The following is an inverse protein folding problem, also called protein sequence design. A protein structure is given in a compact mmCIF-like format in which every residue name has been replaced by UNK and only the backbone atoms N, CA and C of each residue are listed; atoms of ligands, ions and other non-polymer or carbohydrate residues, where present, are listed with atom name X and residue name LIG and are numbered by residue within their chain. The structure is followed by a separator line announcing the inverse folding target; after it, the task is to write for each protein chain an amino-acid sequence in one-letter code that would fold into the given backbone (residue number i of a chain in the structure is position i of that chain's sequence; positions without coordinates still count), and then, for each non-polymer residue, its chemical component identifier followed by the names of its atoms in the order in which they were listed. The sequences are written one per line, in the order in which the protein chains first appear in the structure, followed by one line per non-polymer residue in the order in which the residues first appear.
data_IF_350698826493
#
_entry.id   IF_350698826493
#
_cell.length_a   1.000
_cell.length_b   1.000
_cell.length_c   1.000
_cell.angle_alpha   90.00
_cell.angle_beta   90.00
_cell.angle_gamma   90.00
#
_symmetry.space_group_name_H-M   'P 1'
#
loop_
_entity.id
_entity.type
_entity.pdbx_description
1 polymer ?
#
# COMPACT_ATOMS: atom_id res chain seq x y z
N UNK A 1 7.08 13.68 7.46
CA UNK A 1 6.91 12.69 7.16
C UNK A 1 7.42 11.88 6.03
N UNK A 2 7.77 11.10 5.17
CA UNK A 2 7.24 10.45 3.93
C UNK A 2 6.08 9.63 4.21
N UNK A 3 5.26 9.23 3.01
CA UNK A 3 4.29 8.46 3.03
C UNK A 3 4.85 6.95 3.37
N UNK A 4 4.16 5.87 3.90
CA UNK A 4 4.46 4.25 3.92
C UNK A 4 4.13 4.18 1.97
N UNK A 5 5.45 3.00 1.75
CA UNK A 5 5.33 2.76 -0.03
C UNK A 5 4.60 1.53 0.02
N UNK A 6 4.09 0.74 -1.18
CA UNK A 6 3.73 -0.30 -1.80
C UNK A 6 4.07 -0.56 -2.75
N UNK A 7 4.91 -1.51 -2.86
CA UNK A 7 5.58 -2.28 -4.17
C UNK A 7 4.37 -3.48 -5.00
N UNK A 8 4.33 -2.75 -6.14
CA UNK A 8 3.52 -4.10 -6.44
C UNK A 8 4.51 -5.38 -7.20
N UNK A 9 4.42 -6.25 -6.35
CA UNK A 9 5.19 -7.50 -6.56
C UNK A 9 4.67 -8.19 -7.48
N UNK A 10 3.56 -7.41 -8.42
CA UNK A 10 3.18 -8.53 -9.64
C UNK A 10 3.87 -7.83 -10.86
N UNK A 11 4.23 -6.15 -10.82
CA UNK A 11 5.04 -5.85 -12.11
C UNK A 11 6.01 -5.91 -12.10
N UNK A 12 6.46 -6.85 -13.38
CA UNK A 12 7.49 -6.60 -13.75
C UNK A 12 8.16 -5.14 -13.96
N UNK A 13 9.69 -5.24 -13.49
CA UNK A 13 10.48 -4.07 -13.54
C UNK A 13 10.85 -4.41 -15.08
N UNK A 14 11.07 -2.99 -15.72
CA UNK A 14 11.25 -2.79 -17.05
C UNK A 14 12.44 -3.26 -17.07
N UNK A 15 13.05 -4.20 -18.28
CA UNK A 15 14.43 -4.82 -18.87
C UNK A 15 15.33 -3.63 -18.62
N UNK A 16 15.11 -2.24 -19.20
CA UNK A 16 16.22 -1.21 -19.23
C UNK A 16 16.49 -0.40 -17.44
N UNK A 17 15.29 -0.80 -17.09
CA UNK A 17 15.70 -0.24 -15.69
C UNK A 17 16.80 -1.32 -14.73
N UNK A 18 16.43 -2.45 -14.78
CA UNK A 18 17.12 -3.73 -13.89
C UNK A 18 19.06 -3.14 -14.16
N UNK A 19 19.78 -2.96 -14.93
CA UNK A 19 20.86 -2.39 -14.62
C UNK A 19 21.37 -1.30 -13.93
N UNK A 20 20.63 -0.41 -13.65
CA UNK A 20 20.37 0.55 -13.00
C UNK A 20 20.42 -0.13 -11.24
N UNK A 21 19.80 -1.07 -11.36
CA UNK A 21 19.62 -1.28 -10.15
C UNK A 21 20.32 -2.38 -9.22
N UNK A 22 20.97 -3.15 -10.25
CA UNK A 22 22.31 -4.43 -10.22
C UNK A 22 22.99 -3.58 -9.67
N UNK A 23 23.64 -2.30 -10.67
CA UNK A 23 24.45 -1.26 -9.93
C UNK A 23 24.86 -0.67 -8.65
N UNK A 24 23.84 -0.62 -8.20
CA UNK A 24 23.41 0.02 -7.01
C UNK A 24 23.10 -1.05 -6.00
N UNK A 25 23.07 -2.09 -6.16
CA UNK A 25 23.66 -3.38 -5.36
C UNK A 25 24.79 -3.47 -5.31
N UNK A 26 25.34 -3.76 -6.22
CA UNK A 26 26.76 -4.04 -5.89
C UNK A 26 27.90 -2.92 -5.45
N UNK A 27 27.19 -1.88 -5.46
CA UNK A 27 28.00 -0.88 -4.73
C UNK A 27 27.89 -0.90 -3.61
N UNK A 28 26.49 -0.92 -2.90
CA UNK A 28 26.47 -0.96 -1.45
C UNK A 28 27.05 -2.27 -1.13
N UNK A 29 26.85 -3.27 -1.76
CA UNK A 29 27.71 -4.64 -1.38
C UNK A 29 29.21 -4.59 -1.25
N UNK A 30 29.61 -3.45 -2.23
CA UNK A 30 31.01 -3.21 -2.17
C UNK A 30 31.48 -2.41 -0.60
N UNK A 31 30.54 -1.85 -0.34
CA UNK A 31 30.23 -0.47 1.02
C UNK A 31 30.68 -1.89 2.32
N UNK A 32 29.73 -2.89 2.05
CA UNK A 32 29.22 -3.52 2.97
C UNK A 32 30.75 -3.93 3.42
N UNK A 33 31.22 -4.74 1.84
CA UNK A 33 32.74 -5.99 1.95
C UNK A 33 33.97 -4.96 2.59
N UNK A 34 33.99 -3.42 2.45
CA UNK A 34 34.53 -2.86 3.01
C UNK A 34 34.99 -2.59 4.22
N UNK A 35 34.30 -2.69 5.06
CA UNK A 35 33.78 -2.70 6.73
C UNK A 35 34.48 -1.65 7.02
N UNK A 36 35.18 -1.92 7.94
CA UNK A 36 35.79 -0.26 8.74
C UNK A 36 36.60 0.45 8.09
N UNK A 37 37.02 0.90 6.82
CA UNK A 37 37.62 1.04 6.02
C UNK A 37 36.42 2.07 5.24
N UNK A 38 35.25 1.70 5.50
CA UNK A 38 33.78 2.67 4.52
C UNK A 38 33.55 3.92 5.52
N UNK A 39 33.60 4.91 5.06
CA UNK A 39 33.34 6.28 5.69
C UNK A 39 31.83 6.14 5.79
N UNK A 40 31.41 7.08 6.84
CA UNK A 40 30.02 7.59 7.24
C UNK A 40 29.23 8.03 5.62
N UNK A 41 30.12 8.46 4.82
CA UNK A 41 29.52 9.40 3.95
C UNK A 41 29.15 8.17 2.77
N UNK A 42 30.06 7.06 2.57
CA UNK A 42 30.37 6.23 1.69
C UNK A 42 28.64 5.21 2.08
N UNK A 43 28.92 4.69 3.09
CA UNK A 43 27.49 4.13 3.61
C UNK A 43 26.06 5.15 2.96
N UNK A 44 26.09 6.52 3.58
CA UNK A 44 24.77 6.88 3.25
C UNK A 44 24.75 7.36 2.10
N UNK A 45 25.23 7.26 1.06
CA UNK A 45 25.32 7.56 -0.27
C UNK A 45 25.00 5.93 -1.11
N UNK A 46 25.28 4.94 -0.65
CA UNK A 46 24.94 3.77 -0.79
C UNK A 46 23.77 3.15 -0.63
N UNK A 47 23.45 3.29 0.54
CA UNK A 47 21.69 3.12 1.32
C UNK A 47 21.35 3.98 0.12
N UNK A 48 21.16 5.32 0.21
CA UNK A 48 20.40 6.64 -0.80
C UNK A 48 20.55 6.20 -2.07
N UNK A 49 21.36 5.33 -2.88
CA UNK A 49 21.37 5.00 -4.38
C UNK A 49 20.72 3.61 -4.26
N UNK A 50 20.56 2.78 -3.68
CA UNK A 50 19.78 1.40 -3.26
C UNK A 50 18.50 1.69 -3.54
N UNK A 51 18.36 2.70 -2.35
CA UNK A 51 16.75 3.20 -1.88
C UNK A 51 16.34 3.81 -3.65
N UNK A 52 16.74 4.80 -4.01
CA UNK A 52 16.45 5.40 -5.12
C UNK A 52 16.65 4.58 -6.35
N UNK A 53 17.44 3.73 -6.84
CA UNK A 53 16.85 2.39 -7.75
C UNK A 53 16.09 1.50 -7.61
N UNK A 54 15.60 1.45 -6.33
CA UNK A 54 14.60 0.60 -5.87
C UNK A 54 13.61 1.28 -6.70
N UNK A 55 13.26 2.59 -6.04
CA UNK A 55 11.61 3.29 -6.42
C UNK A 55 11.72 3.44 -7.93
N UNK A 56 13.10 3.92 -8.80
CA UNK A 56 12.59 3.76 -10.06
C UNK A 56 12.77 2.22 -10.57
N UNK A 57 13.03 1.87 -10.43
CA UNK A 57 13.16 0.39 -10.75
C UNK A 57 11.58 -0.88 -11.03
N UNK A 58 10.84 -0.52 -9.57
CA UNK A 58 10.34 -1.28 -9.22
C UNK A 58 8.81 -0.43 -8.95
N UNK A 59 7.79 -0.71 -9.45
CA UNK A 59 6.28 -0.02 -9.63
C UNK A 59 6.16 -0.01 -8.46
N UNK A 60 5.69 1.34 -7.42
CA UNK A 60 5.34 1.38 -6.15
C UNK A 60 4.14 2.58 -6.07
N UNK A 61 3.36 2.79 -5.09
CA UNK A 61 2.47 3.35 -4.68
C UNK A 61 2.89 4.03 -3.31
N UNK A 62 2.18 5.39 -3.20
CA UNK A 62 1.94 5.82 -1.89
C UNK A 62 1.54 5.31 -1.31
N UNK A 63 1.39 4.51 -0.33
CA UNK A 63 0.37 4.49 0.45
C UNK A 63 0.28 5.72 1.01
N UNK A 64 -1.62 6.25 0.24
CA UNK A 64 -1.98 7.55 1.17
C UNK A 64 -2.43 6.92 2.65
N UNK A 65 -2.36 7.18 3.75
CA UNK A 65 -2.42 7.03 5.38
C UNK A 65 -2.52 8.43 5.35
N UNK A 66 -3.67 8.95 6.19
CA UNK A 66 -4.01 10.10 6.72
C UNK A 66 -2.74 10.66 7.53
N UNK A 67 -2.14 12.10 6.96
CA UNK A 67 -1.18 12.40 7.49
C UNK A 67 -1.08 12.64 8.89
N UNK A 68 -2.36 12.47 10.12
CA UNK A 68 -2.60 12.41 11.31
C UNK A 68 -1.78 10.89 11.51
N UNK A 69 -1.41 10.21 10.83
CA UNK A 69 -0.82 8.71 11.90
C UNK A 69 0.82 9.02 11.04
N UNK A 70 1.29 9.93 10.76
CA UNK A 70 2.84 10.45 10.48
C UNK A 70 3.33 11.15 11.73
N UNK A 71 2.77 11.16 12.92
CA UNK A 71 2.85 11.67 14.26
C UNK A 71 3.58 10.67 14.72
N UNK A 72 4.89 11.61 15.74
CA UNK A 72 5.43 10.59 16.77
C UNK A 72 4.62 10.49 17.63
N UNK A 73 4.76 8.82 18.00
CA UNK A 73 3.71 8.39 19.41
C UNK A 73 2.41 7.14 18.75
N UNK A 74 2.40 7.46 17.49
CA UNK A 74 1.24 6.83 16.50
C UNK A 74 1.68 6.07 15.96
N UNK A 75 3.24 5.11 16.04
CA UNK A 75 3.81 4.08 15.31
C UNK A 75 2.71 2.69 15.46
N UNK A 76 2.04 2.55 16.10
CA UNK A 76 0.95 1.45 16.30
C UNK A 76 0.14 1.62 15.10
N UNK A 77 -0.53 2.84 15.10
CA UNK A 77 -1.40 3.17 14.18
C UNK A 77 -1.06 3.11 12.99
N UNK A 78 0.15 3.47 12.80
CA UNK A 78 0.82 3.50 11.01
C UNK A 78 1.11 1.98 10.97
N UNK A 79 1.46 1.54 11.85
CA UNK A 79 1.55 -0.79 11.77
C UNK A 79 -0.01 -0.93 11.41
N UNK A 80 -1.12 -0.73 12.09
CA UNK A 80 -2.49 -1.27 11.32
C UNK A 80 -2.72 -0.54 10.27
N UNK A 81 -2.11 0.87 9.69
CA UNK A 81 -3.05 1.13 8.66
C UNK A 81 -1.82 0.29 7.51
N UNK A 82 -0.33 0.23 7.66
CA UNK A 82 0.37 -0.52 6.66
C UNK A 82 -0.20 -1.93 6.47
N UNK A 83 -0.25 -2.60 7.27
CA UNK A 83 -0.80 -3.63 7.66
C UNK A 83 -2.23 -4.31 6.79
N UNK A 84 -2.84 -3.24 6.88
CA UNK A 84 -4.33 -3.15 6.13
C UNK A 84 -4.41 -2.96 4.42
N UNK A 85 -3.25 -1.96 4.05
CA UNK A 85 -2.40 -1.93 3.26
C UNK A 85 -2.32 -3.16 2.60
N UNK A 86 -1.21 -3.75 2.77
CA UNK A 86 -0.56 -4.73 2.37
C UNK A 86 -1.48 -6.08 2.18
N UNK A 87 -2.15 -6.30 3.16
CA UNK A 87 -3.48 -7.90 2.83
C UNK A 87 -4.74 -7.22 2.69
N UNK A 88 -5.03 -6.05 2.11
CA UNK A 88 -6.41 -5.40 1.89
C UNK A 88 -7.04 -6.45 0.85
N UNK A 89 -6.73 -6.98 -0.07
CA UNK A 89 -7.17 -8.25 -0.71
C UNK A 89 -7.41 -9.63 -0.26
N UNK A 90 -6.80 -10.03 1.17
CA UNK A 90 -6.74 -11.07 2.32
C UNK A 90 -8.53 -10.97 3.02
N UNK A 91 -8.66 -12.02 3.37
CA UNK A 91 -9.72 -12.19 4.70
C UNK A 91 -8.96 -11.95 6.29
N UNK A 92 -8.43 -10.67 6.25
CA UNK A 92 -8.49 -10.22 7.52
C UNK A 92 -9.20 -9.97 8.46
N UNK A 93 -9.20 -9.83 9.97
CA UNK A 93 -9.80 -9.92 10.64
C UNK A 93 -9.54 -8.84 11.62
N UNK A 94 -10.16 -8.14 12.66
CA UNK A 94 -9.59 -6.90 13.57
C UNK A 94 -8.68 -7.82 14.40
N UNK A 95 -8.37 -9.00 14.59
CA UNK A 95 -7.39 -9.60 15.36
C UNK A 95 -5.93 -9.67 14.83
N UNK A 96 -6.27 -9.98 14.01
CA UNK A 96 -4.61 -10.07 13.15
C UNK A 96 -3.99 -8.51 12.99
N UNK A 97 -5.22 -7.28 12.69
CA UNK A 97 -4.78 -6.53 12.62
C UNK A 97 -4.30 -5.40 13.56
N UNK A 98 -4.69 -6.25 14.72
CA UNK A 98 -4.68 -5.58 15.95
C UNK A 98 -3.23 -6.13 16.64
N UNK A 99 -2.88 -7.61 16.22
CA UNK A 99 -1.59 -7.81 16.44
C UNK A 99 -0.36 -7.43 15.56
N UNK A 100 -0.94 -7.01 14.44
CA UNK A 100 0.06 -6.42 13.78
C UNK A 100 0.90 -4.89 14.23
N UNK A 101 -0.69 -4.23 15.23
CA UNK A 101 -0.34 -3.00 15.64
C UNK A 101 0.23 -3.33 17.06
N UNK A 102 0.37 -4.62 17.43
CA UNK A 102 1.09 -4.44 19.10
C UNK A 102 -0.19 -4.52 19.97
N UNK A 103 -1.52 -4.52 19.48
CA UNK A 103 -2.58 -3.89 20.51
C UNK A 103 -3.68 -4.88 20.32
N UNK A 104 -4.65 -4.68 21.34
CA UNK A 104 -5.36 -5.25 21.85
C UNK A 104 -7.17 -4.83 20.78
N UNK A 105 -7.61 -5.96 20.10
CA UNK A 105 -8.87 -5.09 19.15
C UNK A 105 -9.63 -4.25 19.77
N UNK A 106 -9.90 -4.31 21.02
CA UNK A 106 -10.31 -2.70 21.59
C UNK A 106 -9.66 -1.89 21.47
N UNK A 107 -8.56 -1.59 22.10
CA UNK A 107 -7.58 -0.39 21.70
C UNK A 107 -7.71 -0.11 20.25
N UNK A 108 -7.07 -0.80 19.38
CA UNK A 108 -7.19 -0.77 18.27
C UNK A 108 -8.75 -0.13 17.84
N UNK A 109 -9.91 -0.82 17.85
CA UNK A 109 -10.72 0.25 17.27
C UNK A 109 -11.49 1.40 17.92
N UNK A 110 -10.72 1.43 19.50
CA UNK A 110 -10.92 2.89 19.74
C UNK A 110 -9.59 3.64 19.40
N UNK A 111 -8.61 3.26 18.91
CA UNK A 111 -7.45 4.24 18.46
C UNK A 111 -8.03 4.58 16.51
N UNK A 112 -8.46 3.75 15.91
CA UNK A 112 -9.44 3.75 14.79
C UNK A 112 -10.28 5.29 14.90
N UNK A 113 -11.04 4.93 16.14
CA UNK A 113 -12.19 5.82 16.21
C UNK A 113 -11.73 7.42 16.41
N UNK A 114 -11.11 7.66 17.39
CA UNK A 114 -10.17 8.47 17.97
C UNK A 114 -9.88 9.31 16.47
N UNK A 115 -8.67 8.75 15.90
CA UNK A 115 -7.98 9.22 14.78
C UNK A 115 -8.50 9.35 13.30
N UNK A 116 -9.25 8.81 13.46
CA UNK A 116 -9.66 8.59 12.00
C UNK A 116 -11.10 8.66 11.36
N UNK A 117 -11.89 8.67 12.80
CA UNK A 117 -13.53 8.61 12.79
C UNK A 117 -14.49 7.47 11.89
N UNK A 118 -13.65 6.45 12.04
CA UNK A 118 -13.93 4.97 11.52
C UNK A 118 -13.23 4.37 12.21
N UNK A 119 -14.08 2.78 12.02
CA UNK A 119 -13.78 1.60 12.75
C UNK A 119 -12.36 0.94 11.52
N UNK A 120 -11.54 -0.16 12.19
CA UNK A 120 -10.21 -0.50 11.14
C UNK A 120 -11.38 -1.49 9.93
N UNK A 121 -12.30 -1.85 9.63
CA UNK A 121 -12.56 -2.71 8.71
C UNK A 121 -13.54 -1.61 7.86
N UNK A 122 -14.25 -0.40 8.53
CA UNK A 122 -14.18 0.71 7.41
C UNK A 122 -13.52 1.52 6.89
N UNK A 123 -12.14 1.41 7.27
CA UNK A 123 -11.00 2.01 6.62
C UNK A 123 -10.53 0.92 5.75
N UNK A 124 -10.19 -0.71 6.05
CA UNK A 124 -10.23 -1.29 4.82
C UNK A 124 -11.18 -1.63 3.93
N UNK A 125 -12.43 -1.16 4.02
CA UNK A 125 -13.45 -0.84 2.90
C UNK A 125 -12.83 -0.07 2.03
N UNK A 126 -12.93 1.15 2.69
CA UNK A 126 -12.07 1.83 1.97
C UNK A 126 -10.62 2.31 1.28
N UNK A 127 -10.17 1.74 1.54
CA UNK A 127 -8.45 0.69 0.80
C UNK A 127 -9.37 0.09 -0.05
N UNK A 128 -9.91 -0.92 0.20
CA UNK A 128 -10.18 -1.74 -1.38
C UNK A 128 -11.49 -1.50 -2.17
N UNK A 129 -12.28 -0.20 -2.16
CA UNK A 129 -12.35 0.81 -2.68
C UNK A 129 -11.46 1.79 -3.96
N UNK A 130 -10.74 2.10 -2.93
CA UNK A 130 -9.17 2.84 -3.76
C UNK A 130 -8.87 1.63 -4.55
N UNK A 131 -8.72 0.98 -3.82
CA UNK A 131 -7.61 -0.33 -5.43
C UNK A 131 -9.01 -0.39 -6.31
N UNK A 132 -9.65 -1.07 -5.75
CA UNK A 132 -11.06 -1.23 -6.71
C UNK A 132 -11.32 -0.42 -8.23
N UNK A 133 -10.99 1.00 -7.35
CA UNK A 133 -11.03 1.86 -8.99
C UNK A 133 -10.21 2.27 -9.11
N UNK A 134 -8.79 2.17 -9.02
CA UNK A 134 -7.45 2.36 -9.55
C UNK A 134 -7.67 1.02 -10.65
N UNK A 135 -7.71 -0.33 -10.28
CA UNK A 135 -8.07 -1.58 -11.17
C UNK A 135 -9.23 -1.30 -12.64
N UNK A 136 -10.10 -0.54 -11.79
CA UNK A 136 -11.37 -0.29 -12.76
C UNK A 136 -11.11 0.80 -14.09
N UNK A 137 -9.82 1.53 -13.77
CA UNK A 137 -9.35 2.90 -14.46
C UNK A 137 -8.52 1.99 -15.31
N UNK A 138 -7.89 1.36 -14.57
CA UNK A 138 -6.54 0.65 -15.56
C UNK A 138 -6.99 -0.53 -16.24
N UNK A 139 -8.23 -1.12 -16.23
CA UNK A 139 -9.08 -2.28 -17.34
C UNK A 139 -9.68 -1.75 -17.82
N UNK A 140 -9.73 -2.54 -19.89
CA UNK A 140 -10.10 -2.50 -20.60
C UNK A 140 -11.63 -2.88 -20.73
N UNK A 141 -12.89 -1.96 -21.07
CA UNK A 141 -13.94 -3.01 -21.39
C UNK A 141 -14.16 -3.89 -22.17
N UNK A 142 -14.86 -5.19 -21.62
CA UNK A 142 -14.77 -6.92 -22.26
C UNK A 142 -13.70 -7.53 -21.70
N UNK A 143 -12.63 -7.16 -21.25
CA UNK A 143 -11.35 -8.35 -20.98
C UNK A 143 -11.06 -8.23 -19.30
N UNK A 144 -11.88 -6.82 -18.68
CA UNK A 144 -12.20 -6.85 -17.10
C UNK A 144 -13.64 -6.40 -17.11
N UNK A 145 -14.32 -6.75 -15.78
CA UNK A 145 -15.40 -7.19 -15.52
C UNK A 145 -15.93 -6.33 -14.07
N UNK A 146 -16.59 -5.25 -13.60
CA UNK A 146 -16.57 -4.75 -12.23
C UNK A 146 -16.85 -5.72 -11.33
N UNK A 147 -17.44 -7.32 -11.51
CA UNK A 147 -17.59 -8.20 -10.78
C UNK A 147 -16.39 -9.00 -10.45
N UNK A 148 -15.62 -9.27 -10.92
CA UNK A 148 -14.39 -9.59 -10.87
C UNK A 148 -13.63 -8.79 -10.37
N UNK A 149 -13.22 -7.36 -10.86
CA UNK A 149 -12.83 -6.38 -9.90
C UNK A 149 -13.07 -6.62 -8.33
N UNK A 150 -14.85 -6.27 -8.26
CA UNK A 150 -15.16 -6.01 -6.77
C UNK A 150 -14.75 -7.68 -5.43
N UNK A 151 -14.71 -8.79 -6.87
CA UNK A 151 -14.30 -9.76 -5.71
C UNK A 151 -12.76 -10.37 -5.46
N UNK A 152 -12.51 -9.79 -6.22
CA UNK A 152 -10.80 -9.74 -6.18
C UNK A 152 -10.75 -8.50 -4.52
N UNK A 153 -11.20 -7.88 -4.35
CA UNK A 153 -10.66 -6.45 -3.83
C UNK A 153 -12.01 -7.13 -2.19
N UNK A 154 -12.53 -8.15 -2.09
CA UNK A 154 -13.15 -8.94 -0.88
C UNK A 154 -14.46 -8.57 -0.80
N UNK A 155 -15.26 -8.01 -1.78
CA UNK A 155 -17.16 -7.75 -1.93
C UNK A 155 -17.89 -8.95 -2.63
N UNK A 156 -18.19 -9.64 -1.65
CA UNK A 156 -19.26 -10.54 -2.29
C UNK A 156 -20.56 -10.18 -2.48
N UNK A 157 -20.50 -9.38 -2.47
CA UNK A 157 -22.53 -8.43 -2.61
C UNK A 157 -22.04 -6.86 -3.74
N UNK A 158 -22.74 -7.19 -5.01
CA UNK A 158 -22.30 -6.40 -5.89
C UNK A 158 -23.10 -5.08 -5.68
N UNK A 159 -24.34 -4.93 -5.09
CA UNK A 159 -25.15 -4.16 -4.72
C UNK A 159 -24.69 -3.20 -3.66
N UNK A 160 -23.83 -3.75 -2.58
CA UNK A 160 -23.50 -3.06 -1.29
C UNK A 160 -22.09 -2.48 -1.92
N UNK A 161 -21.26 -3.40 -2.73
CA UNK A 161 -20.12 -2.79 -3.71
C UNK A 161 -20.50 -1.63 -4.33
N UNK A 162 -21.03 -1.39 -5.21
CA UNK A 162 -21.47 -0.48 -5.84
C UNK A 162 -22.10 0.85 -5.36
N UNK A 163 -23.45 0.66 -4.42
CA UNK A 163 -23.56 1.47 -3.29
C UNK A 163 -22.29 2.29 -3.10
N UNK A 164 -21.91 1.37 -2.03
CA UNK A 164 -20.56 2.11 -1.35
C UNK A 164 -19.27 2.90 -1.96
N UNK A 165 -19.14 2.38 -3.30
CA UNK A 165 -18.42 3.34 -4.63
C UNK A 165 -18.96 4.03 -4.55
N UNK A 166 -20.08 4.54 -5.36
CA UNK A 166 -21.30 5.59 -5.83
C UNK A 166 -20.85 6.63 -4.26
N UNK A 167 -21.74 5.79 -3.25
CA UNK A 167 -20.98 7.14 -1.87
C UNK A 167 -19.95 7.71 -2.05
N UNK A 168 -18.73 7.00 -2.37
CA UNK A 168 -17.65 7.09 -2.12
C UNK A 168 -16.96 8.20 -3.07
N UNK A 169 -16.97 7.98 -4.57
CA UNK A 169 -16.71 8.68 -5.34
C UNK A 169 -17.26 9.20 -6.50
N UNK A 170 -19.21 9.17 -6.16
CA UNK A 170 -19.89 9.86 -6.64
C UNK A 170 -20.42 9.53 -8.39
N UNK A 171 -19.55 8.24 -9.06
CA UNK A 171 -19.91 7.65 -9.99
C UNK A 171 -19.78 5.82 -9.35
N UNK A 172 -20.67 5.22 -10.59
CA UNK A 172 -20.89 4.01 -10.41
C UNK A 172 -19.70 3.02 -10.68
N UNK A 173 -19.56 2.12 -9.87
CA UNK A 173 -18.26 1.46 -10.90
C UNK A 173 -18.05 0.98 -12.92
N UNK A 174 -19.44 0.74 -13.17
CA UNK A 174 -19.52 0.29 -14.88
C UNK A 174 -18.82 1.83 -15.25
N UNK A 175 -19.52 3.06 -14.60
CA UNK A 175 -19.22 3.98 -15.30
C UNK A 175 -17.71 4.44 -15.41
N UNK A 176 -16.61 4.15 -14.13
CA UNK A 176 -15.48 3.87 -14.08
C UNK A 176 -14.79 3.25 -14.99
N UNK A 177 -15.28 2.21 -15.40
CA UNK A 177 -14.60 1.23 -16.48
C UNK A 177 -14.73 1.46 -17.59
N UNK A 178 -15.82 2.15 -18.18
CA UNK A 178 -16.10 2.44 -19.03
C UNK A 178 -15.43 4.28 -19.65
N UNK A 179 -14.67 4.23 -18.95
CA UNK A 179 -13.73 5.24 -19.49
C UNK A 179 -12.55 5.10 -19.77
#
# INVERSE_FOLDING_TARGET
MPLPLVFDHRSIASASALPGWWRAVDDFAGVLRSGREATALQLVAAERGVALHLLATFAHRPVVVPAQVLRPGLEHLLRAAEFLHAFAASPITVADIAAAAGLTPRALQAAFRRHFDDTPLGYLRGVRLDRARVELREGAPGEETVRAVSARWGFLNQGRFSGAYHRRFGEYPVETLRR
#
